data_IF_121712810073
#
_entry.id   IF_121712810073
#
_cell.length_a   1.000
_cell.length_b   1.000
_cell.length_c   1.000
_cell.angle_alpha   90.00
_cell.angle_beta   90.00
_cell.angle_gamma   90.00
#
_symmetry.space_group_name_H-M   'P 1'
#
loop_
_entity.id
_entity.type
_entity.pdbx_description
1 polymer ?
#
# COMPACT_ATOMS: atom_id res chain seq x y z
N UNK A 1 1.53 -3.97 -19.91
CA UNK A 1 0.75 -4.11 -18.35
C UNK A 1 0.93 -2.95 -17.23
N UNK A 2 -0.13 -2.83 -16.63
CA UNK A 2 -0.27 -1.90 -15.38
C UNK A 2 0.72 -1.71 -14.92
N UNK A 3 1.31 -0.42 -14.91
CA UNK A 3 2.93 -0.24 -13.40
C UNK A 3 2.17 -0.40 -12.39
N UNK A 4 3.24 -0.96 -12.33
CA UNK A 4 3.24 -1.77 -10.97
C UNK A 4 4.24 -1.22 -9.81
N UNK A 5 4.13 0.39 -9.59
CA UNK A 5 4.92 1.18 -8.86
C UNK A 5 3.89 1.67 -7.41
N UNK A 6 4.80 2.11 -6.46
CA UNK A 6 4.27 3.04 -5.59
C UNK A 6 4.02 4.05 -5.47
N UNK A 7 4.04 4.83 -6.78
CA UNK A 7 4.23 5.82 -7.19
C UNK A 7 2.53 7.15 -7.37
N UNK A 8 2.33 7.86 -6.95
CA UNK A 8 1.20 8.83 -6.75
C UNK A 8 0.49 8.69 -7.89
N UNK A 9 0.62 8.63 -9.19
CA UNK A 9 -0.62 9.29 -10.20
C UNK A 9 -0.89 7.25 -10.29
N UNK A 10 0.19 5.95 -9.66
CA UNK A 10 -0.09 4.85 -10.31
C UNK A 10 -1.22 4.62 -8.83
N UNK A 11 -0.57 5.03 -7.78
CA UNK A 11 -1.66 4.89 -6.70
C UNK A 11 -3.06 5.30 -6.43
N UNK A 12 -3.31 6.53 -7.36
CA UNK A 12 -4.05 7.42 -7.79
C UNK A 12 -5.00 5.72 -8.64
N UNK A 13 -4.74 5.85 -9.71
CA UNK A 13 -5.20 5.45 -10.79
C UNK A 13 -5.71 4.12 -10.36
N UNK A 14 -5.51 3.64 -9.22
CA UNK A 14 -5.92 2.15 -8.50
C UNK A 14 -6.37 1.93 -7.26
N UNK A 15 -6.90 3.09 -6.96
CA UNK A 15 -8.06 3.51 -5.95
C UNK A 15 -7.25 3.15 -4.42
N UNK A 16 -5.79 3.44 -4.84
CA UNK A 16 -4.68 3.02 -3.73
C UNK A 16 -4.15 4.43 -3.14
N UNK A 17 -4.59 5.28 -3.60
CA UNK A 17 -3.85 6.36 -2.78
C UNK A 17 -4.69 6.85 -1.39
N UNK A 18 -4.72 5.97 -0.45
CA UNK A 18 -5.20 6.22 0.47
C UNK A 18 -4.54 5.09 2.28
N UNK A 19 -4.46 5.88 3.30
CA UNK A 19 -4.23 4.45 4.40
C UNK A 19 -5.02 3.45 4.47
N UNK A 20 -6.20 3.47 4.20
CA UNK A 20 -7.46 2.35 4.47
C UNK A 20 -6.99 1.75 3.17
N UNK A 21 -7.15 2.83 2.21
CA UNK A 21 -6.56 1.12 1.33
C UNK A 21 -5.12 0.27 1.20
N UNK A 22 -3.99 1.36 1.23
CA UNK A 22 -3.47 0.61 1.38
C UNK A 22 -2.77 -0.96 2.49
N UNK A 23 -3.58 -0.27 3.91
CA UNK A 23 -3.93 -1.25 4.95
C UNK A 23 -4.28 -2.50 4.67
N UNK A 24 -5.68 -2.39 4.36
CA UNK A 24 -6.54 -3.58 3.33
C UNK A 24 -5.83 -4.21 2.69
N UNK A 25 -4.68 -3.94 1.32
CA UNK A 25 -4.01 -4.76 0.71
C UNK A 25 -2.84 -5.01 1.20
N UNK A 26 -1.80 -4.40 2.33
CA UNK A 26 -1.56 -5.25 3.03
C UNK A 26 -1.49 -6.40 3.68
N UNK A 27 -2.61 -5.87 4.70
CA UNK A 27 -3.63 -7.19 5.74
C UNK A 27 -3.55 -7.80 4.83
N UNK A 28 -4.59 -8.33 3.92
CA UNK A 28 -5.41 -9.51 3.15
C UNK A 28 -4.41 -9.69 1.70
N UNK A 29 -3.67 -9.18 1.28
CA UNK A 29 -2.90 -9.30 -0.27
C UNK A 29 -3.54 -8.74 -1.38
N UNK A 30 -2.93 -8.82 -2.51
CA UNK A 30 -3.91 -8.80 -3.74
C UNK A 30 -3.21 -9.73 -5.14
N UNK A 31 -3.60 -10.49 -5.29
CA UNK A 31 -2.79 -11.23 -6.71
C UNK A 31 -2.02 -11.81 -6.25
N UNK A 32 -0.48 -11.69 -6.77
CA UNK A 32 0.69 -11.98 -6.59
C UNK A 32 1.13 -11.02 -5.14
N UNK A 33 0.33 -10.11 -4.30
CA UNK A 33 1.16 -10.02 -3.59
C UNK A 33 0.46 -10.75 -1.96
N UNK A 34 1.54 -11.47 -1.53
CA UNK A 34 0.75 -12.25 -0.90
C UNK A 34 0.42 -11.19 0.81
N UNK A 35 -0.49 -11.66 1.83
CA UNK A 35 -0.83 -11.06 3.14
C UNK A 35 -0.40 -10.74 3.76
N UNK A 36 0.21 -9.66 4.73
CA UNK A 36 1.18 -9.61 5.96
C UNK A 36 0.46 -9.41 7.48
N UNK A 37 -1.28 -9.50 7.30
CA UNK A 37 -1.93 -9.91 8.77
C UNK A 37 -1.91 -10.99 9.53
N UNK A 38 -1.24 -12.21 8.84
CA UNK A 38 -0.73 -13.01 10.06
C UNK A 38 0.52 -13.37 10.48
N UNK A 39 1.29 -11.66 9.86
CA UNK A 39 2.84 -11.86 9.66
C UNK A 39 3.60 -10.53 10.95
N UNK A 40 2.61 -9.51 10.84
CA UNK A 40 2.00 -8.15 11.32
C UNK A 40 1.60 -8.18 12.01
N UNK A 41 1.75 -7.34 13.24
CA UNK A 41 0.91 -6.79 13.77
C UNK A 41 0.13 -5.27 13.32
N UNK A 42 -1.25 -5.08 13.74
CA UNK A 42 -2.16 -3.86 12.67
C UNK A 42 -1.23 -2.84 12.51
N UNK A 43 -0.30 -2.28 14.41
CA UNK A 43 0.83 -0.75 13.83
C UNK A 43 1.69 -0.85 13.07
N UNK A 44 2.18 -2.13 12.60
CA UNK A 44 3.40 -2.25 11.71
C UNK A 44 2.79 -2.17 10.36
N UNK A 45 1.19 -2.74 9.95
CA UNK A 45 0.98 -2.39 8.66
C UNK A 45 0.37 -1.07 8.40
N UNK A 46 0.21 -0.29 9.60
CA UNK A 46 -0.76 1.01 9.71
C UNK A 46 0.65 1.86 9.17
N UNK A 47 1.53 1.51 10.07
CA UNK A 47 2.90 2.38 9.35
C UNK A 47 3.97 2.05 8.47
N UNK A 48 3.76 1.21 7.75
CA UNK A 48 3.53 0.48 6.54
C UNK A 48 3.12 1.29 5.44
N UNK A 49 1.63 1.84 5.89
CA UNK A 49 0.44 2.55 4.45
C UNK A 49 1.05 3.68 4.85
N UNK A 50 1.46 4.24 6.04
CA UNK A 50 1.97 5.66 6.39
C UNK A 50 3.25 6.22 5.24
N UNK A 51 4.36 5.37 5.46
CA UNK A 51 5.25 5.46 5.44
C UNK A 51 4.80 5.36 3.46
N UNK A 52 4.32 4.48 2.99
CA UNK A 52 4.08 4.36 1.44
C UNK A 52 3.39 5.53 1.13
N UNK A 53 2.26 5.84 1.73
CA UNK A 53 1.55 7.18 1.29
C UNK A 53 2.89 8.66 1.48
N UNK A 54 3.57 8.66 2.29
CA UNK A 54 4.46 9.71 2.70
C UNK A 54 5.69 10.37 1.82
N UNK A 55 5.36 8.75 1.04
CA UNK A 55 7.04 8.21 0.19
C UNK A 55 6.44 8.73 -1.28
N UNK A 56 5.16 8.76 -1.87
CA UNK A 56 4.38 8.62 -3.10
C UNK A 56 4.40 10.34 -2.93
N UNK A 57 4.31 10.75 -2.07
CA UNK A 57 3.59 12.29 -2.21
C UNK A 57 5.35 13.02 -2.84
N UNK A 58 6.57 12.58 -2.02
CA UNK A 58 7.81 13.04 -2.56
C UNK A 58 8.33 12.23 -3.55
N UNK A 59 7.56 11.45 -4.35
CA UNK A 59 7.92 10.70 -5.44
C UNK A 59 8.60 10.13 -5.50
N UNK A 60 8.88 9.35 -4.19
CA UNK A 60 9.88 7.85 -4.46
C UNK A 60 10.92 8.22 -4.42
#
# INVERSE_FOLDING_TARGET
>A
MPDKTLKKDVLEANDMNSIDAITYQVKNGKNAMPAFGGRLVDEDIEDAANYVLSQSEKGW
#
